data_IF_640425268886
#
_entry.id   IF_640425268886
#
_cell.length_a   1.000
_cell.length_b   1.000
_cell.length_c   1.000
_cell.angle_alpha   90.00
_cell.angle_beta   90.00
_cell.angle_gamma   90.00
#
_symmetry.space_group_name_H-M   'P 1'
#
loop_
_entity.id
_entity.type
_entity.pdbx_description
1 polymer ?
#
# COMPACT_ATOMS: atom_id res chain seq x y z
N UNK A 1 13.09 -19.35 -1.25
CA UNK A 1 12.45 -18.25 -0.29
C UNK A 1 11.62 -18.65 0.09
N UNK A 2 11.18 -18.76 1.39
CA UNK A 2 9.99 -19.61 2.02
C UNK A 2 8.79 -18.23 2.00
N UNK A 3 7.64 -19.46 1.59
CA UNK A 3 6.25 -18.40 1.57
C UNK A 3 5.85 -17.66 2.84
N UNK A 4 6.68 -17.97 3.85
CA UNK A 4 6.82 -17.16 5.56
C UNK A 4 6.86 -16.34 5.55
N UNK A 5 8.35 -16.14 4.50
CA UNK A 5 9.12 -14.98 4.55
C UNK A 5 8.36 -13.56 4.19
N UNK A 6 7.33 -14.06 2.94
CA UNK A 6 6.15 -13.10 2.12
C UNK A 6 5.03 -13.34 3.03
N UNK A 7 4.95 -13.58 4.03
CA UNK A 7 3.86 -13.55 4.46
C UNK A 7 4.23 -12.27 5.50
N UNK A 8 5.39 -12.97 6.27
CA UNK A 8 6.00 -11.45 7.55
C UNK A 8 5.83 -10.60 6.97
N UNK A 9 6.20 -10.24 5.62
CA UNK A 9 6.85 -8.85 4.94
C UNK A 9 5.35 -8.50 4.56
N UNK A 10 4.40 -9.02 4.38
CA UNK A 10 2.88 -8.20 3.71
C UNK A 10 2.19 -7.79 5.48
N UNK A 11 2.84 -8.87 6.30
CA UNK A 11 2.31 -8.16 7.68
C UNK A 11 2.60 -6.84 8.15
N UNK A 12 3.98 -7.19 7.81
CA UNK A 12 4.99 -6.07 8.03
C UNK A 12 4.70 -4.27 7.44
N UNK A 13 4.44 -4.54 6.08
CA UNK A 13 3.95 -3.43 5.57
C UNK A 13 2.29 -2.77 5.71
N UNK A 14 1.57 -3.84 6.21
CA UNK A 14 0.15 -3.65 6.61
C UNK A 14 -0.06 -2.48 7.82
N UNK A 15 1.45 -2.99 8.97
CA UNK A 15 1.50 -2.36 9.95
C UNK A 15 2.05 -1.23 10.13
N UNK A 16 3.12 -1.50 9.21
CA UNK A 16 4.15 0.07 8.71
C UNK A 16 2.82 1.35 8.73
N UNK A 17 1.74 1.08 7.77
CA UNK A 17 0.78 1.95 7.39
C UNK A 17 0.05 2.43 8.18
N UNK A 18 -0.30 1.26 8.98
CA UNK A 18 -1.76 1.49 10.17
C UNK A 18 -1.10 2.02 11.35
N UNK A 19 0.23 2.18 11.41
CA UNK A 19 0.54 2.53 12.96
C UNK A 19 1.66 3.62 12.48
N UNK A 20 2.17 4.05 11.39
CA UNK A 20 3.04 5.16 11.35
C UNK A 20 2.07 6.45 10.48
N UNK A 21 1.73 6.21 9.58
CA UNK A 21 0.45 7.13 8.55
C UNK A 21 -0.32 8.11 9.50
N UNK A 22 -1.06 7.66 10.45
CA UNK A 22 -1.52 8.87 11.37
C UNK A 22 -1.23 9.68 12.25
N UNK A 23 0.34 9.62 12.41
CA UNK A 23 0.94 10.35 13.09
C UNK A 23 1.76 11.06 12.12
N UNK A 24 1.50 11.23 11.32
CA UNK A 24 2.39 11.94 10.02
C UNK A 24 0.93 12.96 9.26
N UNK A 25 -0.44 12.01 9.28
CA UNK A 25 -1.38 13.01 9.09
C UNK A 25 -2.19 14.29 9.69
N UNK A 26 -1.59 14.09 10.80
CA UNK A 26 -1.97 15.54 11.67
C UNK A 26 -1.61 16.53 11.86
N UNK A 27 -0.32 16.43 11.67
CA UNK A 27 0.81 17.97 11.54
C UNK A 27 1.03 18.19 10.03
N UNK A 28 1.05 17.56 9.42
CA UNK A 28 1.02 17.88 7.88
C UNK A 28 0.09 18.43 7.29
N UNK A 29 -1.43 17.97 7.33
CA UNK A 29 -2.40 18.31 6.71
C UNK A 29 -2.28 17.62 5.23
N UNK A 30 -2.30 18.40 4.52
CA UNK A 30 -2.25 18.29 2.67
C UNK A 30 -1.14 17.48 2.07
N UNK A 31 -0.20 17.84 3.02
CA UNK A 31 0.86 17.51 2.73
C UNK A 31 1.62 15.87 2.89
N UNK A 32 0.50 15.55 4.35
CA UNK A 32 1.04 14.25 4.91
C UNK A 32 0.89 12.97 3.77
N UNK A 33 0.22 12.50 2.87
CA UNK A 33 0.15 12.00 2.35
C UNK A 33 1.44 12.32 1.20
N UNK A 34 2.10 13.23 1.04
CA UNK A 34 3.85 13.10 0.39
C UNK A 34 4.96 12.71 1.01
N UNK A 35 4.63 13.14 2.68
CA UNK A 35 5.31 13.17 3.52
C UNK A 35 5.51 11.83 3.89
N UNK A 36 4.31 10.89 4.06
CA UNK A 36 4.03 9.80 4.59
C UNK A 36 4.64 8.73 3.87
N UNK A 37 3.98 9.09 2.21
CA UNK A 37 4.85 8.56 1.17
C UNK A 37 6.63 8.34 1.25
N UNK A 38 7.08 9.50 1.40
CA UNK A 38 8.69 9.48 1.54
C UNK A 38 8.93 8.50 2.57
N UNK A 39 8.35 8.86 4.33
CA UNK A 39 8.68 8.64 5.25
C UNK A 39 8.49 6.91 5.85
N UNK A 40 7.47 6.88 5.07
CA UNK A 40 6.31 4.94 5.77
C UNK A 40 6.62 4.83 4.17
N UNK A 41 5.94 4.77 3.61
CA UNK A 41 5.51 4.03 2.35
C UNK A 41 7.37 3.63 1.43
N UNK A 42 7.96 4.50 0.79
CA UNK A 42 9.55 4.62 0.65
C UNK A 42 10.45 2.98 1.12
N UNK A 43 10.68 3.60 2.38
CA UNK A 43 11.39 2.88 3.48
C UNK A 43 10.46 1.36 3.42
N UNK A 44 9.32 0.77 3.53
CA UNK A 44 8.63 -0.43 3.88
C UNK A 44 8.62 -1.27 2.28
N UNK A 45 8.88 -0.15 1.13
CA UNK A 45 8.80 -0.49 -0.27
C UNK A 45 9.74 -0.80 -0.50
N UNK A 46 11.14 -0.63 0.07
CA UNK A 46 12.41 -0.59 -0.69
C UNK A 46 12.85 -2.20 0.12
N UNK A 47 12.48 -2.33 1.90
CA UNK A 47 12.09 -3.97 2.41
C UNK A 47 11.37 -4.95 1.99
N UNK A 48 10.47 -4.26 1.28
CA UNK A 48 9.43 -5.39 0.90
C UNK A 48 9.57 -6.03 -0.60
N UNK A 49 9.76 -5.14 -1.33
CA UNK A 49 10.41 -4.88 -2.99
C UNK A 49 11.38 -5.30 -3.02
N UNK A 50 12.15 -4.32 -3.02
CA UNK A 50 13.37 -4.09 -3.30
C UNK A 50 15.04 -5.15 -2.78
N UNK A 51 14.24 -5.31 -1.88
CA UNK A 51 15.44 -6.49 -1.03
C UNK A 51 14.67 -7.88 -1.09
N UNK A 52 13.02 -7.91 -2.10
CA UNK A 52 12.92 -9.46 -2.60
C UNK A 52 12.14 -9.79 -0.82
N UNK A 53 11.57 -9.25 -0.18
CA UNK A 53 11.14 -9.59 0.78
C UNK A 53 9.38 -11.09 0.42
N UNK A 54 8.95 -9.46 -0.21
CA UNK A 54 7.85 -10.15 -0.81
C UNK A 54 8.18 -11.00 -2.31
N UNK A 55 7.56 -12.22 -2.23
CA UNK A 55 7.91 -12.57 -3.59
C UNK A 55 7.61 -12.48 -4.81
N UNK A 56 7.29 -12.37 -5.89
CA UNK A 56 7.50 -12.09 -7.07
C UNK A 56 6.86 -13.21 -7.98
N UNK A 57 6.03 -13.22 -8.63
CA UNK A 57 5.82 -14.50 -9.71
C UNK A 57 6.59 -14.01 -11.22
N UNK A 58 6.65 -14.92 -12.29
CA UNK A 58 7.01 -14.14 -13.46
C UNK A 58 6.38 -13.59 -14.14
N UNK A 59 4.61 -13.78 -13.83
CA UNK A 59 3.62 -12.72 -14.61
C UNK A 59 2.80 -12.30 -13.40
N UNK A 60 3.14 -12.48 -12.12
CA UNK A 60 2.53 -11.82 -10.90
C UNK A 60 3.07 -10.48 -10.01
N UNK A 61 3.21 -9.34 -10.16
CA UNK A 61 3.43 -8.39 -9.32
C UNK A 61 2.94 -8.48 -7.65
N UNK A 62 3.04 -9.32 -6.75
CA UNK A 62 2.09 -9.55 -5.61
C UNK A 62 2.82 -8.39 -5.04
N UNK A 63 1.81 -6.84 -4.93
CA UNK A 63 2.22 -5.45 -4.21
C UNK A 63 1.60 -5.32 -2.66
N UNK A 64 2.95 -4.88 -1.95
CA UNK A 64 2.49 -4.46 -0.65
C UNK A 64 1.48 -3.45 -0.18
N UNK A 65 0.56 -2.67 -1.64
CA UNK A 65 -0.48 -2.40 -1.19
C UNK A 65 -1.63 -3.59 -1.10
N UNK A 66 -1.52 -4.27 -2.28
CA UNK A 66 -2.67 -5.60 -1.59
C UNK A 66 -2.97 -5.67 -0.10
N UNK A 67 -1.90 -6.00 0.48
CA UNK A 67 -2.09 -6.05 2.52
C UNK A 67 -2.22 -4.50 3.04
N UNK A 68 -2.07 -3.41 2.70
CA UNK A 68 -2.21 -2.37 2.73
C UNK A 68 -3.69 -2.18 2.83
N UNK A 69 -4.14 -2.11 1.75
CA UNK A 69 -5.38 -1.76 1.34
C UNK A 69 -6.46 -2.54 2.07
N UNK A 70 -6.33 -3.99 2.42
CA UNK A 70 -7.16 -5.16 3.11
C UNK A 70 -7.22 -4.72 4.64
N UNK A 71 -6.29 -4.47 5.11
CA UNK A 71 -6.04 -4.34 6.46
C UNK A 71 -7.00 -2.78 6.65
N UNK A 72 -6.99 -2.10 6.12
CA UNK A 72 -6.95 -0.70 6.57
C UNK A 72 -8.69 -1.13 6.23
N UNK A 73 -9.05 -1.77 5.12
CA UNK A 73 -10.93 -1.74 5.20
C UNK A 73 -11.25 -2.59 5.79
N UNK A 74 -11.08 -3.90 6.26
CA UNK A 74 -11.43 -4.52 7.45
C UNK A 74 -11.04 -3.95 8.67
N UNK A 75 -9.65 -3.04 8.94
CA UNK A 75 -9.91 -2.56 10.13
C UNK A 75 -11.44 -1.49 10.55
N UNK A 76 -11.17 -0.23 9.51
CA UNK A 76 -12.19 0.65 8.88
C UNK A 76 -14.03 0.19 9.19
N UNK A 77 -14.25 -1.11 8.73
CA UNK A 77 -15.44 -1.88 8.67
C UNK A 77 -15.53 -2.59 10.12
N UNK A 78 -14.92 -2.74 10.69
CA UNK A 78 -14.39 -3.00 11.80
C UNK A 78 -15.18 -1.79 13.50
N UNK A 79 -14.57 -0.99 13.32
CA UNK A 79 -14.39 0.20 13.82
C UNK A 79 -15.43 1.26 13.66
N UNK A 80 -15.77 1.82 12.16
CA UNK A 80 -16.83 2.19 11.64
C UNK A 80 -17.91 1.38 11.36
N UNK A 81 -18.88 2.18 11.93
CA UNK A 81 -19.91 0.67 11.06
C UNK A 81 -19.79 1.22 9.11
N UNK A 82 -21.06 0.42 8.91
CA UNK A 82 -21.15 0.05 7.86
C UNK A 82 -21.76 1.42 6.82
N UNK A 83 -21.99 2.49 7.40
CA UNK A 83 -22.45 4.03 7.21
C UNK A 83 -20.95 4.31 6.10
N UNK A 84 -19.98 4.79 7.02
CA UNK A 84 -18.55 5.22 7.33
C UNK A 84 -17.78 4.71 6.51
N UNK A 85 -17.82 3.14 6.66
CA UNK A 85 -17.38 2.17 5.29
C UNK A 85 -17.78 2.93 3.73
N UNK A 86 -19.33 3.38 3.39
CA UNK A 86 -19.91 4.10 2.78
C UNK A 86 -19.56 5.07 1.94
N UNK A 87 -19.42 6.34 3.34
CA UNK A 87 -18.86 7.28 3.34
C UNK A 87 -17.59 7.63 2.55
N UNK A 88 -16.20 6.18 2.69
CA UNK A 88 -15.20 6.62 2.48
C UNK A 88 -14.82 5.77 0.65
N UNK A 89 -15.69 5.37 0.16
CA UNK A 89 -16.08 5.44 -1.32
C UNK A 89 -15.38 5.94 -2.29
N UNK A 90 -15.31 7.60 -2.27
CA UNK A 90 -14.73 8.12 -3.25
C UNK A 90 -13.37 8.24 -3.16
N UNK A 91 -12.76 8.72 -1.49
CA UNK A 91 -11.46 7.58 -1.25
C UNK A 91 -11.01 6.79 -1.81
N UNK A 92 -11.13 5.75 -1.56
CA UNK A 92 -11.12 4.25 -2.33
C UNK A 92 -11.04 4.50 -4.08
N UNK A 93 -12.31 5.35 -4.32
CA UNK A 93 -12.33 5.57 -5.77
C UNK A 93 -10.76 6.12 -6.49
N UNK A 94 -10.04 7.37 -5.96
CA UNK A 94 -9.44 7.92 -6.05
C UNK A 94 -8.09 7.15 -5.93
N UNK A 95 -8.24 6.41 -5.11
CA UNK A 95 -6.79 5.68 -4.45
C UNK A 95 -6.34 3.88 -5.59
N UNK A 96 -7.87 3.80 -6.27
CA UNK A 96 -7.96 2.60 -7.35
C UNK A 96 -7.36 3.27 -8.87
N UNK A 97 -7.87 5.01 -9.34
CA UNK A 97 -7.19 5.40 -9.83
C UNK A 97 -6.14 5.61 -9.61
N UNK A 98 -5.47 5.84 -9.08
CA UNK A 98 -3.67 6.42 -8.28
C UNK A 98 -2.88 5.26 -8.85
N UNK A 99 -3.58 4.01 -8.32
CA UNK A 99 -3.17 2.60 -8.17
C UNK A 99 -2.85 2.59 -10.00
N UNK A 100 -4.21 2.55 -10.77
CA UNK A 100 -3.88 2.05 -11.96
C UNK A 100 -2.94 3.01 -13.06
N UNK A 101 -2.88 4.17 -12.42
CA UNK A 101 -1.97 5.52 -13.00
C UNK A 101 -0.55 4.39 -12.81
N UNK A 102 -0.08 4.52 -11.89
CA UNK A 102 1.03 3.83 -11.06
C UNK A 102 1.71 2.54 -12.25
N UNK A 103 0.63 1.68 -12.13
CA UNK A 103 0.84 0.35 -12.53
C UNK A 103 0.84 0.95 -14.26
N UNK A 104 -0.05 1.26 -14.52
CA UNK A 104 0.31 1.85 -16.17
C UNK A 104 1.93 2.29 -16.64
N UNK A 105 1.92 3.16 -15.53
CA UNK A 105 3.65 4.12 -15.61
C UNK A 105 4.78 3.17 -15.61
N UNK A 106 4.37 2.56 -14.52
CA UNK A 106 5.99 1.08 -14.42
C UNK A 106 5.78 0.30 -15.72
N UNK A 107 4.50 -0.06 -15.97
CA UNK A 107 4.54 -0.46 -17.52
C UNK A 107 5.23 -0.13 -18.50
N UNK A 108 5.11 1.00 -18.91
CA UNK A 108 5.73 1.97 -19.88
C UNK A 108 7.50 1.82 -19.90
N UNK A 109 7.94 1.93 -18.58
CA UNK A 109 9.07 2.15 -18.27
C UNK A 109 9.72 0.71 -18.71
N UNK A 110 8.99 -0.43 -17.81
CA UNK A 110 9.66 -1.46 -17.45
C UNK A 110 9.63 -2.41 -18.13
N UNK A 111 8.05 -2.84 -19.01
CA UNK A 111 7.71 -3.47 -19.69
C UNK A 111 7.85 -3.10 -21.03
N UNK A 112 8.64 -1.78 -21.45
CA UNK A 112 8.74 -1.62 -22.87
C UNK A 112 10.47 -2.58 -23.99
N UNK A 113 11.14 -2.46 -22.57
CA UNK A 113 12.56 -3.36 -22.52
C UNK A 113 12.67 -4.98 -22.51
N UNK A 114 11.62 -5.45 -22.54
CA UNK A 114 11.07 -6.80 -22.37
C UNK A 114 10.10 -7.12 -24.08
#
# INVERSE_FOLDING_TARGET
MSFLKSILAYYFAAIMINIFWPLFATPFGLFAGFIAGAIVIGPTWYICHYKGFISQGKHLAIDMGGAIATSVLVKTALKAGFSETLAALPTLFTLILGAILAGWLYWKIEGAEK
#
